data_IF_510859321142
#
_entry.id   IF_510859321142
#
_cell.length_a   1.000
_cell.length_b   1.000
_cell.length_c   1.000
_cell.angle_alpha   90.00
_cell.angle_beta   90.00
_cell.angle_gamma   90.00
#
_symmetry.space_group_name_H-M   'P 1'
#
loop_
_entity.id
_entity.type
_entity.pdbx_description
1 polymer ?
#
# COMPACT_ATOMS: atom_id res chain seq x y z
N UNK A 1 6.68 41.53 4.80
CA UNK A 1 7.66 40.43 4.13
C UNK A 1 7.04 39.19 4.95
N UNK A 2 5.79 39.32 5.93
CA UNK A 2 5.23 38.46 6.63
C UNK A 2 4.45 37.34 5.76
N UNK A 3 4.02 38.12 4.32
CA UNK A 3 3.04 36.90 3.97
C UNK A 3 3.79 35.82 3.65
N UNK A 4 5.14 35.65 3.37
CA UNK A 4 5.70 34.67 3.11
C UNK A 4 6.04 33.53 3.70
N UNK A 5 6.20 33.87 4.66
CA UNK A 5 6.18 32.60 5.86
C UNK A 5 4.91 32.18 6.26
N UNK A 6 3.67 32.79 6.12
CA UNK A 6 2.26 32.19 6.67
C UNK A 6 2.18 31.19 5.34
N UNK A 7 2.52 31.19 3.81
CA UNK A 7 1.95 30.50 2.75
C UNK A 7 2.73 29.27 2.70
N UNK A 8 4.12 29.28 3.34
CA UNK A 8 4.76 27.87 3.86
C UNK A 8 4.62 27.28 4.16
N UNK A 9 4.18 27.52 5.59
CA UNK A 9 3.24 27.00 6.57
C UNK A 9 1.87 26.04 5.85
N UNK A 10 1.27 26.98 5.35
CA UNK A 10 0.49 25.93 4.33
C UNK A 10 0.85 24.82 3.30
N UNK A 11 1.64 24.97 2.54
CA UNK A 11 2.47 24.16 1.55
C UNK A 11 2.78 22.77 2.56
N UNK A 12 3.46 23.08 3.59
CA UNK A 12 3.98 22.19 4.73
C UNK A 12 3.01 21.26 5.22
N UNK A 13 1.45 22.31 5.62
CA UNK A 13 0.56 21.06 5.69
C UNK A 13 -0.09 20.19 4.92
N UNK A 14 0.25 20.46 2.98
CA UNK A 14 -0.29 19.06 2.14
C UNK A 14 0.93 17.73 2.55
N UNK A 15 2.28 18.43 2.81
CA UNK A 15 3.23 17.07 2.54
C UNK A 15 2.70 15.74 3.52
N UNK A 16 2.31 16.18 4.65
CA UNK A 16 2.06 14.52 5.79
C UNK A 16 0.90 14.09 4.86
N UNK A 17 -0.11 14.57 4.39
CA UNK A 17 -1.33 13.56 4.00
C UNK A 17 -0.91 13.16 2.45
N UNK A 18 0.11 13.86 1.78
CA UNK A 18 0.77 13.46 0.45
C UNK A 18 1.71 12.14 0.86
N UNK A 19 2.72 12.07 2.13
CA UNK A 19 3.38 11.36 1.69
C UNK A 19 2.58 9.93 2.40
N UNK A 20 1.73 10.06 2.82
CA UNK A 20 0.52 9.00 3.54
C UNK A 20 0.16 8.41 2.12
N UNK A 21 -0.61 9.10 1.50
CA UNK A 21 -1.52 8.92 0.07
C UNK A 21 0.19 7.82 -0.59
N UNK A 22 1.43 8.25 -1.08
CA UNK A 22 2.02 7.40 -1.35
C UNK A 22 2.29 6.26 -0.82
N UNK A 23 2.63 6.18 0.43
CA UNK A 23 3.17 5.03 1.12
C UNK A 23 1.44 3.82 0.91
N UNK A 24 0.30 4.27 0.98
CA UNK A 24 -0.84 3.71 0.99
C UNK A 24 -0.31 3.43 -0.88
N UNK A 25 -0.45 4.49 -1.85
CA UNK A 25 -0.20 3.83 -3.14
C UNK A 25 0.67 2.66 -3.56
N UNK A 26 1.89 2.91 -2.32
CA UNK A 26 3.14 2.06 -2.43
C UNK A 26 2.29 0.32 -2.36
N UNK A 27 1.56 0.45 -0.72
CA UNK A 27 1.01 -0.84 -0.62
C UNK A 27 0.06 -1.33 -0.85
N UNK A 28 -0.96 -0.80 -2.03
CA UNK A 28 -1.91 -1.22 -2.32
C UNK A 28 -1.16 -1.64 -4.31
N UNK A 29 -0.06 -1.48 -4.73
CA UNK A 29 0.57 -1.64 -5.53
C UNK A 29 1.16 -3.08 -5.23
N UNK A 30 1.81 -2.97 -4.31
CA UNK A 30 2.55 -4.42 -3.88
C UNK A 30 1.25 -5.74 -3.02
N UNK A 31 0.64 -4.87 -3.06
CA UNK A 31 -0.68 -6.11 -2.37
C UNK A 31 -1.49 -6.47 -3.96
N UNK A 32 -1.79 -5.85 -4.96
CA UNK A 32 -2.22 -6.10 -6.06
C UNK A 32 -1.32 -7.33 -6.98
N UNK A 33 0.09 -6.81 -6.96
CA UNK A 33 1.33 -7.71 -7.63
C UNK A 33 1.22 -9.01 -6.61
N UNK A 34 0.88 -9.54 -5.13
CA UNK A 34 1.02 -10.68 -4.49
C UNK A 34 0.20 -11.33 -4.85
N UNK A 35 -1.22 -11.14 -4.64
CA UNK A 35 -2.71 -11.03 -5.38
C UNK A 35 -2.93 -11.84 -7.18
N UNK A 36 -2.15 -11.36 -7.70
CA UNK A 36 -1.84 -11.31 -9.16
C UNK A 36 -3.26 -10.90 -10.07
N UNK A 37 -3.43 -9.57 -9.21
CA UNK A 37 -4.41 -8.83 -10.07
C UNK A 37 -4.10 -7.65 -10.42
N UNK A 38 -4.72 -7.38 -11.84
CA UNK A 38 -4.10 -5.95 -12.55
C UNK A 38 -3.71 -4.99 -11.57
N UNK A 39 -2.56 -4.25 -11.36
CA UNK A 39 -1.71 -3.59 -10.68
C UNK A 39 -1.99 -2.49 -11.00
N UNK A 40 -2.39 -1.96 -12.18
CA UNK A 40 -2.83 -0.50 -12.28
C UNK A 40 -3.97 -0.09 -11.33
N UNK A 41 -4.72 -0.84 -12.05
CA UNK A 41 -6.61 -0.71 -11.54
C UNK A 41 -6.43 -0.06 -9.78
N UNK A 42 -5.27 -1.53 -9.39
CA UNK A 42 -5.67 -1.21 -7.75
C UNK A 42 -4.63 -0.45 -7.35
N UNK A 43 -3.64 0.26 -8.03
CA UNK A 43 -2.60 1.24 -7.82
C UNK A 43 -3.41 2.68 -7.42
N UNK A 44 -4.25 2.78 -8.61
CA UNK A 44 -5.23 3.88 -8.58
C UNK A 44 -6.46 3.87 -7.91
N UNK A 45 -6.82 2.77 -7.60
CA UNK A 45 -7.82 3.05 -6.03
C UNK A 45 -7.26 2.87 -4.79
N UNK A 46 -5.91 2.61 -4.46
CA UNK A 46 -5.46 2.95 -3.32
C UNK A 46 -5.05 4.38 -3.31
N UNK A 47 -5.08 5.23 -4.41
CA UNK A 47 -4.92 6.99 -4.20
C UNK A 47 -6.41 7.55 -3.47
N UNK A 48 -7.80 6.49 -2.97
CA UNK A 48 -9.36 7.00 -3.22
C UNK A 48 -8.99 6.53 -1.38
N UNK A 49 -8.78 7.33 -0.44
CA UNK A 49 -8.86 7.29 0.95
C UNK A 49 -9.94 6.31 1.69
N UNK A 50 -11.27 6.35 1.63
CA UNK A 50 -12.02 5.33 1.27
C UNK A 50 -11.43 4.11 1.27
N UNK A 51 -11.12 3.85 0.40
CA UNK A 51 -10.33 2.37 -0.31
C UNK A 51 -8.95 1.80 0.75
N UNK A 52 -8.39 2.86 1.10
CA UNK A 52 -7.38 1.90 2.18
C UNK A 52 -7.95 1.24 3.58
N UNK A 53 -8.88 1.60 3.66
CA UNK A 53 -9.59 0.62 4.96
C UNK A 53 -10.09 -0.68 4.68
N UNK A 54 -10.08 -0.99 3.28
CA UNK A 54 -9.99 -2.22 2.44
C UNK A 54 -8.78 -2.78 2.66
N UNK A 55 -8.09 -1.91 1.94
CA UNK A 55 -6.38 -1.89 1.98
C UNK A 55 -5.80 -2.75 3.06
N UNK A 56 -6.51 -2.64 4.02
CA UNK A 56 -5.84 -3.18 5.63
C UNK A 56 -6.56 -4.41 6.04
N UNK A 57 -7.61 -4.74 5.55
CA UNK A 57 -8.25 -5.70 5.24
C UNK A 57 -7.60 -6.73 3.97
N UNK A 58 -7.37 -6.52 3.08
CA UNK A 58 -6.70 -7.30 1.80
C UNK A 58 -5.29 -7.42 2.62
N UNK A 59 -4.19 -6.48 3.20
CA UNK A 59 -3.06 -6.65 3.63
C UNK A 59 -3.22 -8.10 5.08
N UNK A 60 -4.12 -8.25 5.43
CA UNK A 60 -4.17 -9.55 6.29
C UNK A 60 -4.19 -10.60 5.20
N UNK A 61 -5.27 -10.34 4.54
CA UNK A 61 -5.31 -11.68 3.31
C UNK A 61 -4.01 -12.31 2.75
N UNK A 62 -3.22 -10.80 2.17
CA UNK A 62 -1.81 -11.13 1.58
C UNK A 62 -1.24 -11.73 2.68
N UNK A 63 -0.77 -11.56 3.98
CA UNK A 63 0.19 -11.88 4.98
C UNK A 63 -0.44 -13.71 5.34
N UNK A 64 -1.55 -13.95 4.62
CA UNK A 64 -2.00 -15.30 5.04
C UNK A 64 -1.36 -16.12 3.47
N UNK A 65 -1.40 -15.40 2.31
CA UNK A 65 -1.15 -16.03 1.02
C UNK A 65 0.05 -16.43 1.19
N UNK A 66 0.89 -15.30 1.15
CA UNK A 66 2.29 -15.53 1.54
C UNK A 66 2.98 -16.39 2.31
N UNK A 67 2.17 -17.08 3.67
CA UNK A 67 2.96 -17.23 4.68
C UNK A 67 2.48 -18.67 4.06
N UNK A 68 1.51 -19.31 3.35
CA UNK A 68 0.88 -20.62 2.87
C UNK A 68 1.55 -20.89 1.49
N UNK A 69 2.37 -20.01 0.57
CA UNK A 69 3.70 -20.01 0.01
C UNK A 69 4.92 -20.04 0.29
N UNK A 70 5.18 -20.06 1.66
CA UNK A 70 6.56 -19.97 2.35
C UNK A 70 6.58 -21.85 3.09
N UNK A 71 5.02 -22.43 3.06
CA UNK A 71 4.76 -23.45 3.51
C UNK A 71 4.97 -24.51 2.66
N UNK A 72 4.32 -24.10 1.57
CA UNK A 72 4.35 -24.63 0.61
C UNK A 72 5.89 -25.09 0.06
N UNK A 73 6.53 -23.78 -0.11
CA UNK A 73 7.96 -23.93 -0.33
C UNK A 73 9.25 -25.08 0.43
N UNK A 74 8.22 -25.39 2.21
CA UNK A 74 9.51 -25.80 2.65
C UNK A 74 8.68 -27.48 2.47
N UNK A 75 7.75 -27.84 2.15
CA UNK A 75 6.93 -29.25 2.06
C UNK A 75 7.59 -29.50 0.41
N UNK A 76 7.44 -28.58 -0.75
CA UNK A 76 8.60 -29.45 -1.73
C UNK A 76 10.02 -29.83 -1.72
N UNK A 77 10.35 -29.24 -0.35
CA UNK A 77 11.90 -29.09 -0.39
C UNK A 77 12.45 -30.17 0.43
N UNK A 78 11.26 -30.29 1.28
CA UNK A 78 11.30 -31.70 2.64
C UNK A 78 10.57 -32.64 1.65
N UNK A 79 10.02 -33.08 0.96
CA UNK A 79 9.31 -34.44 0.55
C UNK A 79 10.24 -34.95 -1.00
N UNK A 80 11.52 -33.90 -1.26
CA UNK A 80 12.77 -34.60 -2.13
C UNK A 80 13.85 -35.62 -1.17
#
# INVERSE_FOLDING_TARGET
>A
MENAASQADSLASFTIPIIMLLIFGIVAHMLAKEKGRNVVLWTVLGFIPVINVFCMWFFVGAANLRLEKKIDQLLEKTQK
#
